data_IF_715849443663
#
_entry.id   IF_715849443663
#
_cell.length_a   1.000
_cell.length_b   1.000
_cell.length_c   1.000
_cell.angle_alpha   90.00
_cell.angle_beta   90.00
_cell.angle_gamma   90.00
#
_symmetry.space_group_name_H-M   'P 1'
#
loop_
_entity.id
_entity.type
_entity.pdbx_description
1 polymer ?
#
# COMPACT_ATOMS: atom_id res chain seq x y z
N UNK A 1 55.96 10.47 30.07
CA UNK A 1 54.64 9.81 29.29
C UNK A 1 53.57 10.43 29.37
N UNK A 2 53.04 11.21 28.83
CA UNK A 2 51.72 11.85 28.32
C UNK A 2 51.32 12.21 27.15
N UNK A 3 50.70 11.57 26.20
CA UNK A 3 50.02 11.51 25.21
C UNK A 3 49.19 12.43 25.15
N UNK A 4 49.19 14.04 25.01
CA UNK A 4 47.93 14.66 24.46
C UNK A 4 47.60 14.14 22.98
N UNK A 5 46.05 14.11 22.10
CA UNK A 5 45.79 14.12 20.96
C UNK A 5 44.05 14.82 21.22
N UNK A 6 44.94 16.09 20.17
CA UNK A 6 43.40 17.18 19.71
C UNK A 6 43.21 16.79 18.85
N UNK A 7 41.51 17.07 18.98
CA UNK A 7 40.80 16.64 17.81
C UNK A 7 40.41 17.80 16.63
N UNK A 8 40.03 18.17 15.48
CA UNK A 8 40.11 18.94 15.26
C UNK A 8 38.33 19.45 14.55
N UNK A 9 37.80 20.36 14.94
CA UNK A 9 36.49 21.03 14.60
C UNK A 9 36.63 21.58 13.32
N UNK A 10 36.21 20.70 12.03
CA UNK A 10 35.71 21.56 10.75
C UNK A 10 34.46 21.82 10.15
N UNK A 11 33.91 23.39 10.59
CA UNK A 11 32.88 23.76 10.04
C UNK A 11 32.70 23.64 8.34
N UNK A 12 32.00 23.51 8.20
CA UNK A 12 31.14 23.38 6.62
C UNK A 12 29.66 24.44 6.75
N UNK A 13 30.15 25.46 6.13
CA UNK A 13 29.03 26.17 5.89
C UNK A 13 28.46 25.67 4.07
N UNK A 14 26.97 25.19 3.79
CA UNK A 14 26.89 25.19 2.47
C UNK A 14 25.52 26.20 2.89
N UNK A 15 25.58 27.20 1.25
CA UNK A 15 24.46 28.16 1.13
C UNK A 15 23.22 28.10 0.79
N UNK A 16 22.62 29.13 1.27
CA UNK A 16 20.67 28.85 0.84
C UNK A 16 20.95 29.47 -0.37
N UNK A 17 20.76 28.37 -1.27
CA UNK A 17 19.61 28.64 -2.62
C UNK A 17 18.68 29.33 -2.71
N UNK A 18 18.09 30.72 -3.32
CA UNK A 18 17.16 31.42 -3.40
C UNK A 18 16.30 30.81 -4.85
N UNK A 19 15.01 30.01 -4.66
CA UNK A 19 14.44 30.25 -5.98
C UNK A 19 12.97 30.51 -5.92
N UNK A 20 12.75 31.87 -6.25
CA UNK A 20 11.62 32.61 -6.20
C UNK A 20 11.15 32.82 -7.77
N UNK A 21 9.79 32.24 -8.20
CA UNK A 21 8.94 33.43 -9.22
C UNK A 21 9.37 32.70 -10.91
N UNK A 22 8.15 32.09 -10.91
CA UNK A 22 7.00 32.78 -12.16
C UNK A 22 6.42 31.76 -12.96
N UNK A 23 5.58 31.50 -12.89
CA UNK A 23 4.23 31.31 -14.33
C UNK A 23 2.92 31.13 -13.49
N UNK A 24 2.24 32.50 -13.89
CA UNK A 24 1.28 32.31 -15.11
C UNK A 24 0.37 31.74 -15.30
N UNK A 25 -1.10 32.90 -15.12
CA UNK A 25 -2.37 32.70 -14.79
C UNK A 25 -2.87 32.02 -16.09
N UNK A 26 -3.80 31.21 -15.75
CA UNK A 26 -4.90 30.73 -16.58
C UNK A 26 -5.94 30.45 -15.99
N UNK A 27 -7.12 31.69 -16.38
CA UNK A 27 -8.36 31.67 -15.64
C UNK A 27 -9.51 31.10 -16.93
N UNK A 28 -9.80 30.13 -16.21
CA UNK A 28 -10.68 29.21 -17.30
C UNK A 28 -11.80 29.36 -16.12
N UNK A 29 -13.12 29.87 -16.90
CA UNK A 29 -14.28 30.16 -16.67
C UNK A 29 -15.04 28.79 -16.94
N UNK A 30 -15.57 27.72 -15.95
CA UNK A 30 -15.93 26.57 -15.92
C UNK A 30 -17.57 26.76 -15.35
N UNK A 31 -18.41 26.51 -16.22
CA UNK A 31 -19.45 26.56 -16.17
C UNK A 31 -20.38 26.11 -15.09
N UNK A 32 -21.20 26.86 -14.29
CA UNK A 32 -21.53 25.74 -13.52
C UNK A 32 -23.12 24.73 -13.66
N UNK A 33 -22.36 23.33 -14.23
CA UNK A 33 -23.61 22.20 -14.00
C UNK A 33 -24.68 22.48 -12.48
N UNK A 34 -25.92 22.78 -12.98
CA UNK A 34 -26.67 22.47 -11.58
C UNK A 34 -26.68 20.84 -10.88
N UNK A 35 -25.63 20.62 -9.88
CA UNK A 35 -25.62 19.31 -9.44
C UNK A 35 -27.23 19.09 -8.59
N UNK A 36 -27.65 17.68 -9.20
CA UNK A 36 -28.88 17.61 -8.80
C UNK A 36 -28.60 17.22 -7.16
N UNK A 37 -28.49 17.66 -5.96
CA UNK A 37 -28.99 17.32 -5.05
C UNK A 37 -29.99 16.29 -4.21
N UNK A 38 -29.44 15.32 -4.70
CA UNK A 38 -30.30 13.65 -3.88
C UNK A 38 -30.68 14.27 -2.44
N UNK A 39 -31.55 14.58 -2.14
CA UNK A 39 -31.91 14.81 -1.25
C UNK A 39 -33.06 13.93 -0.48
N UNK A 40 -32.55 12.64 0.37
CA UNK A 40 -32.73 11.61 1.06
C UNK A 40 -32.23 11.24 1.84
N UNK A 41 -32.86 10.88 3.33
CA UNK A 41 -32.30 10.18 4.82
C UNK A 41 -31.91 10.94 4.96
N UNK A 42 -32.43 11.83 5.97
CA UNK A 42 -31.85 12.88 7.34
C UNK A 42 -31.68 11.75 8.37
N UNK A 43 -30.40 11.36 8.19
CA UNK A 43 -29.98 10.99 9.80
C UNK A 43 -29.77 12.24 10.67
N UNK A 44 -30.96 12.23 11.30
CA UNK A 44 -30.21 13.43 12.77
C UNK A 44 -29.98 12.53 13.75
N UNK A 45 -28.57 12.03 13.72
CA UNK A 45 -28.04 11.24 14.81
C UNK A 45 -28.11 12.33 16.05
N UNK A 46 -28.65 11.94 17.29
CA UNK A 46 -28.95 12.79 18.48
C UNK A 46 -27.37 12.26 19.36
N UNK A 47 -26.52 13.24 18.74
CA UNK A 47 -24.72 13.43 19.11
C UNK A 47 -24.69 12.87 20.73
N UNK A 48 -25.35 12.72 21.32
CA UNK A 48 -25.09 12.14 22.58
C UNK A 48 -25.18 11.19 22.86
N UNK A 49 -25.57 10.09 21.87
CA UNK A 49 -25.64 8.84 22.63
C UNK A 49 -24.05 7.86 21.69
N UNK A 50 -24.28 6.75 22.41
CA UNK A 50 -22.97 6.00 21.94
C UNK A 50 -22.80 5.77 20.35
N UNK A 51 -22.65 6.44 19.67
CA UNK A 51 -22.53 6.14 18.32
C UNK A 51 -21.94 5.00 17.69
N UNK A 52 -21.02 4.49 18.50
CA UNK A 52 -19.81 3.18 18.33
C UNK A 52 -20.73 2.09 18.96
N UNK A 53 -21.81 2.29 19.31
CA UNK A 53 -22.78 1.08 19.70
C UNK A 53 -24.06 1.19 18.42
N UNK A 54 -24.16 1.95 17.89
CA UNK A 54 -25.76 1.63 17.42
C UNK A 54 -25.12 1.28 16.27
N UNK A 55 -25.53 0.14 15.48
CA UNK A 55 -25.42 -0.83 14.73
C UNK A 55 -25.67 0.04 12.84
N UNK A 56 -26.58 0.98 13.18
CA UNK A 56 -27.30 1.24 12.23
C UNK A 56 -26.61 2.62 11.51
N UNK A 57 -26.13 3.16 12.31
CA UNK A 57 -24.73 3.94 11.78
C UNK A 57 -24.16 3.66 10.41
N UNK A 58 -24.34 4.11 9.27
CA UNK A 58 -23.66 3.90 8.28
C UNK A 58 -22.27 3.93 8.35
N UNK A 59 -20.95 3.68 7.68
CA UNK A 59 -19.20 4.07 8.04
C UNK A 59 -19.38 6.04 7.43
N UNK A 60 -20.16 6.17 6.61
CA UNK A 60 -20.64 7.45 5.99
C UNK A 60 -20.90 8.16 7.14
N UNK A 61 -21.97 8.38 8.13
CA UNK A 61 -22.36 8.94 9.19
C UNK A 61 -20.89 8.75 9.83
N UNK A 62 -20.74 7.24 10.58
CA UNK A 62 -19.99 7.23 11.14
C UNK A 62 -18.41 8.34 11.41
N UNK A 63 -17.83 8.12 10.15
CA UNK A 63 -16.63 8.98 9.53
C UNK A 63 -17.06 10.14 9.87
N UNK A 64 -18.34 11.16 9.47
CA UNK A 64 -18.27 12.38 9.52
C UNK A 64 -18.64 12.95 11.11
N UNK A 65 -19.54 12.26 12.04
CA UNK A 65 -19.17 11.93 13.54
C UNK A 65 -17.73 11.88 14.19
N UNK A 66 -16.91 11.08 13.25
CA UNK A 66 -15.43 10.83 13.71
C UNK A 66 -14.63 12.20 13.44
N UNK A 67 -14.62 12.87 12.43
CA UNK A 67 -14.24 14.00 12.01
C UNK A 67 -14.61 15.00 12.56
N UNK A 68 -15.79 15.32 13.01
CA UNK A 68 -16.25 16.74 13.48
C UNK A 68 -15.84 16.23 15.15
N UNK A 69 -15.75 15.47 15.69
CA UNK A 69 -15.38 14.97 17.07
C UNK A 69 -13.37 15.58 17.46
N UNK A 70 -12.96 14.95 15.89
CA UNK A 70 -11.66 15.40 16.06
C UNK A 70 -11.37 16.74 16.25
N UNK A 71 -12.20 17.94 15.06
CA UNK A 71 -11.62 18.70 14.79
C UNK A 71 -12.33 19.96 16.57
N UNK A 72 -13.27 19.05 17.27
CA UNK A 72 -14.15 19.79 18.68
C UNK A 72 -13.00 19.51 19.41
N UNK A 73 -12.75 18.15 19.99
CA UNK A 73 -12.01 17.95 21.17
C UNK A 73 -10.65 16.99 20.82
N UNK A 74 -10.17 16.90 19.73
CA UNK A 74 -8.99 16.23 19.32
C UNK A 74 -9.19 14.79 19.26
N UNK A 75 -7.87 13.96 18.87
CA UNK A 75 -7.81 13.01 19.09
C UNK A 75 -8.44 12.11 20.46
N UNK A 76 -9.32 10.90 19.17
CA UNK A 76 -10.26 10.18 19.58
C UNK A 76 -9.36 9.11 20.76
N UNK A 77 -10.79 8.39 20.83
CA UNK A 77 -10.29 7.00 21.53
C UNK A 77 -9.86 6.36 19.77
N UNK A 78 -8.82 5.07 19.73
CA UNK A 78 -8.46 4.58 18.80
C UNK A 78 -9.65 2.80 18.60
N UNK A 79 -10.64 2.96 19.90
CA UNK A 79 -11.93 2.09 19.28
C UNK A 79 -12.98 3.02 18.56
N UNK A 80 -12.77 4.43 18.52
CA UNK A 80 -13.88 5.06 17.44
C UNK A 80 -13.06 4.94 16.04
N UNK A 81 -11.80 4.80 15.84
CA UNK A 81 -11.13 4.23 14.48
C UNK A 81 -11.86 2.60 14.10
N UNK A 82 -11.44 1.80 14.84
CA UNK A 82 -11.66 0.41 14.55
C UNK A 82 -13.09 0.21 14.50
N UNK A 83 -14.19 0.91 15.19
CA UNK A 83 -15.69 0.69 15.19
C UNK A 83 -15.69 1.86 13.79
N UNK A 84 -15.43 2.30 13.15
CA UNK A 84 -15.19 2.84 11.76
C UNK A 84 -14.93 2.12 10.96
N UNK A 85 -13.49 1.26 11.16
CA UNK A 85 -13.12 -0.04 9.99
C UNK A 85 -14.40 -0.52 10.03
N UNK A 86 -14.91 -1.40 10.93
CA UNK A 86 -15.98 -2.36 10.65
C UNK A 86 -16.58 -2.19 10.15
N UNK A 87 -17.57 -0.72 9.60
CA UNK A 87 -18.47 -0.43 8.63
C UNK A 87 -17.61 -0.44 7.15
N UNK A 88 -17.02 0.02 7.13
CA UNK A 88 -16.14 -0.40 5.36
C UNK A 88 -16.91 -1.34 5.20
N UNK A 89 -17.93 -1.22 4.01
CA UNK A 89 -18.16 -2.02 2.90
C UNK A 89 -17.81 -1.76 1.88
N UNK A 90 -17.96 -0.17 1.19
CA UNK A 90 -17.34 0.34 0.26
C UNK A 90 -16.53 0.74 -0.21
N UNK A 91 -15.60 0.91 -1.26
CA UNK A 91 -14.53 1.33 -1.75
C UNK A 91 -14.10 3.13 -1.35
N UNK A 92 -15.32 3.47 -1.24
CA UNK A 92 -15.37 5.19 -1.21
C UNK A 92 -15.68 4.93 0.43
N UNK A 93 -16.36 4.26 1.23
CA UNK A 93 -15.97 4.38 2.62
C UNK A 93 -14.85 3.97 3.20
N UNK A 94 -13.96 2.85 2.10
CA UNK A 94 -12.59 2.95 2.38
C UNK A 94 -11.78 3.90 2.47
N UNK A 95 -12.04 5.00 1.39
CA UNK A 95 -11.37 6.14 1.20
C UNK A 95 -11.64 7.53 2.34
N UNK A 96 -13.33 7.35 2.70
CA UNK A 96 -13.49 8.55 3.75
C UNK A 96 -12.53 7.83 5.07
N UNK A 97 -12.52 6.46 5.27
CA UNK A 97 -11.70 6.13 6.52
C UNK A 97 -10.45 6.26 6.55
N UNK A 98 -9.44 6.36 5.54
CA UNK A 98 -8.27 6.60 5.21
C UNK A 98 -8.29 8.17 5.19
N UNK A 99 -8.67 9.00 5.03
CA UNK A 99 -8.98 10.32 5.44
C UNK A 99 -8.84 10.56 7.17
N UNK A 100 -10.06 9.87 6.91
CA UNK A 100 -10.15 9.99 8.84
C UNK A 100 -8.88 10.25 9.98
N UNK A 101 -8.39 8.71 9.36
CA UNK A 101 -7.13 8.03 9.71
C UNK A 101 -6.08 9.37 9.62
N UNK A 102 -5.71 10.04 8.33
CA UNK A 102 -5.00 11.17 7.71
C UNK A 102 -5.07 12.39 9.05
N UNK A 103 -6.07 12.67 9.22
CA UNK A 103 -6.79 13.60 9.67
C UNK A 103 -6.31 13.14 11.32
N UNK A 104 -7.16 11.95 12.36
CA UNK A 104 -6.11 11.51 13.15
C UNK A 104 -4.84 11.24 13.62
N UNK A 105 -3.98 11.09 12.77
CA UNK A 105 -2.41 11.13 12.19
C UNK A 105 -2.25 12.72 12.44
N UNK A 106 -2.68 13.61 11.80
CA UNK A 106 -2.29 14.75 12.39
C UNK A 106 -2.56 15.53 13.26
N UNK A 107 -3.45 15.36 14.07
CA UNK A 107 -4.18 15.72 15.57
C UNK A 107 -3.21 15.38 16.34
N UNK A 108 -2.74 13.88 16.19
CA UNK A 108 -1.87 12.82 17.24
C UNK A 108 -0.73 14.11 17.30
N UNK A 109 0.20 14.45 15.85
CA UNK A 109 1.55 14.88 15.60
C UNK A 109 1.38 16.39 15.98
N UNK A 110 0.21 16.93 16.36
CA UNK A 110 0.07 18.32 16.59
C UNK A 110 0.18 18.26 18.34
N UNK A 111 -0.15 16.93 18.53
CA UNK A 111 -0.07 17.03 20.27
C UNK A 111 1.47 16.39 21.33
N UNK A 112 2.15 16.00 19.90
CA UNK A 112 3.51 15.37 20.39
C UNK A 112 3.17 14.43 20.73
N UNK A 113 2.43 13.62 20.27
CA UNK A 113 1.52 12.04 20.55
C UNK A 113 2.62 10.77 19.30
N UNK A 114 4.03 10.87 19.20
CA UNK A 114 4.28 10.63 18.23
C UNK A 114 4.38 8.52 18.39
N UNK A 115 3.94 8.40 19.25
CA UNK A 115 3.78 6.78 19.17
C UNK A 115 2.55 6.36 17.99
N UNK A 116 3.01 5.35 17.31
CA UNK A 116 2.74 5.11 15.69
C UNK A 116 1.03 4.43 16.53
N UNK A 117 0.44 4.16 15.76
CA UNK A 117 -0.74 3.40 15.62
C UNK A 117 -0.88 2.04 15.89
N UNK A 118 -1.02 1.08 16.91
CA UNK A 118 -0.97 -0.34 17.17
C UNK A 118 -0.77 -1.09 15.47
N UNK A 119 0.27 -2.42 15.55
CA UNK A 119 -0.06 -3.06 14.34
C UNK A 119 -1.15 -3.76 14.41
N UNK A 120 -1.87 -4.27 14.75
CA UNK A 120 -2.94 -5.12 15.71
C UNK A 120 -4.29 -4.18 14.75
N UNK A 121 -4.43 -2.97 15.28
CA UNK A 121 -5.59 -1.98 14.49
C UNK A 121 -4.90 -1.28 12.96
N UNK A 122 -3.72 -1.34 12.83
CA UNK A 122 -3.10 -1.15 11.36
C UNK A 122 -3.65 -2.18 10.37
N UNK A 123 -3.31 -3.32 10.74
CA UNK A 123 -3.74 -4.59 10.02
C UNK A 123 -4.91 -4.84 10.10
N UNK A 124 -5.80 -4.51 10.88
CA UNK A 124 -7.23 -4.44 10.84
C UNK A 124 -7.85 -3.51 9.91
N UNK A 125 -7.16 -2.31 9.90
CA UNK A 125 -7.74 -0.96 8.97
C UNK A 125 -7.33 -1.69 8.28
N UNK A 126 -6.47 -2.12 7.20
CA UNK A 126 -5.97 -2.60 6.06
C UNK A 126 -6.71 -3.64 5.62
N UNK A 127 -6.92 -4.73 6.10
CA UNK A 127 -8.19 -5.68 6.17
C UNK A 127 -9.23 -5.56 5.71
N UNK A 128 -10.01 -4.42 6.10
CA UNK A 128 -11.14 -3.74 5.99
C UNK A 128 -10.92 -3.11 4.65
N UNK A 129 -10.41 -2.59 4.39
CA UNK A 129 -10.03 -1.78 3.24
C UNK A 129 -9.68 -3.39 1.92
N UNK A 130 -9.21 -4.08 2.18
CA UNK A 130 -8.98 -5.43 1.16
C UNK A 130 -10.54 -6.01 0.80
N UNK A 131 -11.21 -5.96 2.29
CA UNK A 131 -12.60 -6.11 1.60
C UNK A 131 -13.17 -5.61 1.26
N UNK A 132 -13.13 -4.57 1.49
CA UNK A 132 -14.24 -3.73 0.59
C UNK A 132 -14.16 -3.53 -1.15
N UNK A 133 -12.87 -3.69 -1.22
CA UNK A 133 -12.60 -4.72 -3.05
C UNK A 133 -11.57 -4.21 -3.35
N UNK A 134 -11.10 -2.76 -2.68
CA UNK A 134 -9.67 -2.03 -3.89
C UNK A 134 -8.11 -2.23 -3.63
N UNK A 135 -7.54 -3.01 -3.87
CA UNK A 135 -6.21 -3.29 -3.33
C UNK A 135 -5.18 -2.40 -3.81
N UNK A 136 -5.44 -1.13 -4.76
CA UNK A 136 -4.86 -0.14 -5.22
C UNK A 136 -4.79 1.01 -3.81
N UNK A 137 -6.35 1.31 -2.94
CA UNK A 137 -6.38 1.71 -2.01
C UNK A 137 -5.38 0.90 -0.79
N UNK A 138 -5.50 -0.04 -0.55
CA UNK A 138 -4.71 -1.16 0.65
C UNK A 138 -3.35 -1.02 0.55
N UNK A 139 -2.62 -0.76 -0.91
CA UNK A 139 -1.26 0.02 -1.28
C UNK A 139 -0.82 1.43 -0.77
N UNK A 140 -2.15 1.98 -1.17
CA UNK A 140 -1.98 3.20 -1.16
C UNK A 140 -1.45 3.95 0.73
N UNK A 141 -2.00 3.26 1.11
CA UNK A 141 -1.84 3.49 2.60
C UNK A 141 -0.83 2.52 3.10
N UNK A 142 -0.33 1.08 2.56
CA UNK A 142 1.24 0.92 3.13
C UNK A 142 1.89 1.88 2.60
N UNK A 143 2.23 2.53 1.48
CA UNK A 143 2.67 3.51 0.77
C UNK A 143 3.04 4.95 2.00
N UNK A 144 1.78 5.04 2.02
CA UNK A 144 1.22 6.57 3.24
C UNK A 144 1.28 6.18 4.85
N UNK A 145 1.53 5.01 4.80
CA UNK A 145 2.22 4.78 6.03
C UNK A 145 2.75 5.40 7.60
N UNK A 146 3.59 6.20 7.18
CA UNK A 146 4.38 6.68 8.26
C UNK A 146 3.68 8.76 8.11
N UNK A 147 3.02 9.04 7.34
CA UNK A 147 2.17 9.73 7.09
C UNK A 147 1.26 9.35 8.13
N UNK A 148 0.21 8.34 7.50
CA UNK A 148 -0.90 8.09 8.33
C UNK A 148 -0.34 7.69 10.18
N UNK A 149 0.75 7.41 10.22
CA UNK A 149 1.33 6.82 11.68
C UNK A 149 1.06 5.31 11.48
N UNK A 150 0.69 4.65 11.03
CA UNK A 150 0.30 3.17 10.96
C UNK A 150 1.68 2.79 11.28
N UNK A 151 1.46 1.68 11.56
CA UNK A 151 2.57 0.66 11.96
C UNK A 151 2.70 -0.76 11.28
N UNK A 152 2.95 -1.53 10.36
CA UNK A 152 2.39 -2.33 9.56
C UNK A 152 3.70 -3.91 9.82
N UNK A 153 3.26 -5.10 9.99
CA UNK A 153 4.16 -6.17 9.90
C UNK A 153 3.63 -6.93 8.84
N UNK A 154 5.29 -8.14 8.68
CA UNK A 154 4.62 -8.96 7.71
C UNK A 154 2.88 -9.53 7.75
N UNK A 155 2.63 -9.76 8.16
CA UNK A 155 0.95 -10.20 7.71
C UNK A 155 0.36 -9.54 7.38
N UNK A 156 0.62 -8.05 7.77
CA UNK A 156 -0.30 -6.87 6.61
C UNK A 156 0.32 -7.05 5.17
N UNK A 157 1.06 -7.05 5.20
CA UNK A 157 1.96 -7.24 3.52
C UNK A 157 1.16 -9.04 2.93
N UNK A 158 1.22 -9.53 3.72
CA UNK A 158 0.90 -11.24 3.28
C UNK A 158 -0.82 -10.96 2.73
N UNK A 159 -1.94 -10.28 3.88
CA UNK A 159 -3.05 -10.04 2.81
C UNK A 159 -3.28 -9.61 1.78
N UNK A 160 -2.47 -8.08 1.32
CA UNK A 160 -2.47 -7.80 0.73
C UNK A 160 -1.92 -8.40 -0.79
N UNK A 161 -0.59 -9.16 -0.52
CA UNK A 161 -0.08 -10.06 -1.64
C UNK A 161 -1.47 -11.08 -1.73
N UNK A 162 -1.68 -11.65 -1.11
CA UNK A 162 -2.79 -12.85 -1.42
C UNK A 162 -3.94 -12.18 -2.17
N UNK A 163 -4.65 -11.26 -1.71
CA UNK A 163 -5.19 -10.74 -2.21
C UNK A 163 -5.27 -9.77 -3.18
N UNK A 164 -4.16 -9.34 -3.69
CA UNK A 164 -3.78 -9.02 -5.44
C UNK A 164 -3.41 -10.03 -6.12
N UNK A 165 -2.81 -11.65 -5.53
CA UNK A 165 -2.40 -12.98 -6.23
C UNK A 165 -4.30 -13.01 -6.69
N UNK A 166 -5.13 -13.08 -6.08
CA UNK A 166 -6.76 -13.46 -6.22
C UNK A 166 -7.54 -12.88 -7.57
N UNK A 167 -6.96 -11.45 -7.22
CA UNK A 167 -7.39 -10.58 -8.39
C UNK A 167 -6.62 -10.42 -9.89
N UNK A 168 -5.57 -11.44 -9.85
CA UNK A 168 -4.71 -11.38 -10.98
C UNK A 168 -3.94 -10.03 -11.18
N UNK A 169 -4.22 -9.14 -10.24
CA UNK A 169 -2.93 -8.23 -10.25
C UNK A 169 -1.74 -8.57 -9.93
N UNK A 170 -0.43 -9.02 -10.81
CA UNK A 170 0.65 -9.39 -10.00
C UNK A 170 1.51 -7.57 -10.32
N UNK A 171 1.11 -6.84 -10.71
CA UNK A 171 1.96 -5.56 -10.55
C UNK A 171 1.70 -5.53 -9.00
N UNK A 172 0.23 -5.07 -8.96
CA UNK A 172 -0.22 -4.64 -7.32
C UNK A 172 1.23 -5.58 -5.83
N UNK A 173 0.99 -6.87 -6.01
CA UNK A 173 1.85 -7.94 -6.25
C UNK A 173 3.64 -7.83 -5.75
N UNK A 174 4.19 -7.12 -6.84
CA UNK A 174 5.31 -6.30 -6.91
C UNK A 174 5.51 -5.71 -6.45
N UNK A 175 4.72 -4.38 -6.36
CA UNK A 175 4.40 -3.00 -5.74
C UNK A 175 4.20 -3.15 -4.31
N UNK A 176 3.68 -4.13 -3.44
CA UNK A 176 3.17 -4.70 -2.18
C UNK A 176 4.74 -5.29 -1.55
N UNK A 177 5.43 -5.85 -2.81
CA UNK A 177 7.12 -6.27 -1.98
C UNK A 177 7.96 -5.16 -2.02
N UNK A 178 8.26 -3.97 -3.18
CA UNK A 178 8.70 -3.33 -2.76
C UNK A 178 8.46 -2.29 -1.62
N UNK A 179 7.21 -1.82 -1.30
CA UNK A 179 6.73 -1.15 -0.06
C UNK A 179 7.01 -1.53 0.91
N UNK A 180 7.13 -3.01 1.00
CA UNK A 180 7.91 -4.51 2.19
C UNK A 180 9.25 -3.95 2.56
N UNK A 181 9.80 -4.42 1.23
CA UNK A 181 11.63 -3.68 1.25
C UNK A 181 11.69 -2.50 1.77
N UNK A 182 11.23 -1.43 0.82
CA UNK A 182 10.94 -0.12 1.39
C UNK A 182 10.94 0.35 3.51
N UNK A 183 10.22 -0.22 3.86
CA UNK A 183 10.26 -0.85 5.30
C UNK A 183 10.90 -1.31 6.27
N UNK A 184 12.00 -1.69 5.55
CA UNK A 184 12.83 -2.83 6.33
C UNK A 184 12.37 -4.21 6.63
N UNK A 185 11.42 -4.51 5.86
CA UNK A 185 10.84 -5.78 6.30
C UNK A 185 11.36 -6.57 4.89
N UNK A 186 11.91 -7.74 5.64
CA UNK A 186 12.02 -8.75 4.64
C UNK A 186 10.95 -9.61 4.62
N UNK A 187 10.54 -10.49 2.70
CA UNK A 187 9.82 -11.60 2.76
C UNK A 187 10.29 -12.90 3.49
N UNK A 188 9.64 -13.58 3.87
CA UNK A 188 9.40 -14.74 4.88
C UNK A 188 8.98 -15.76 4.04
N UNK A 189 9.17 -16.96 4.12
CA UNK A 189 9.00 -18.44 3.08
C UNK A 189 7.70 -18.40 2.52
N UNK A 190 6.60 -18.00 3.62
CA UNK A 190 5.44 -18.11 3.47
C UNK A 190 4.91 -16.87 2.64
N UNK A 191 5.28 -15.76 2.49
CA UNK A 191 5.05 -14.28 1.44
C UNK A 191 5.61 -15.02 0.30
N UNK A 192 6.61 -15.60 0.39
CA UNK A 192 7.46 -16.17 -1.31
C UNK A 192 6.52 -17.66 -1.82
N UNK A 193 6.10 -18.26 -0.66
CA UNK A 193 4.95 -19.18 -1.58
C UNK A 193 3.71 -18.41 -2.36
N UNK A 194 3.41 -17.86 -1.16
CA UNK A 194 1.95 -16.61 -1.75
C UNK A 194 2.26 -15.87 -3.05
N UNK A 195 3.30 -15.01 -3.38
CA UNK A 195 4.15 -14.50 -4.55
C UNK A 195 3.55 -15.61 -5.89
N UNK A 196 5.10 -16.64 -5.21
CA UNK A 196 4.85 -17.82 -6.43
C UNK A 196 3.98 -18.94 -7.02
N UNK A 197 2.57 -18.86 -5.91
CA UNK A 197 1.69 -19.49 -6.45
C UNK A 197 0.66 -18.48 -7.09
N UNK A 198 1.01 -17.25 -7.08
CA UNK A 198 0.08 -16.30 -7.68
C UNK A 198 0.39 -16.07 -8.44
N UNK A 199 2.05 -15.83 -9.23
CA UNK A 199 2.66 -16.37 -10.21
C UNK A 199 1.94 -17.28 -11.46
N UNK A 200 1.79 -18.75 -10.92
CA UNK A 200 1.21 -19.46 -11.08
C UNK A 200 -0.44 -19.48 -11.52
N UNK A 201 -0.63 -19.40 -10.99
CA UNK A 201 -2.61 -19.17 -10.86
C UNK A 201 -2.89 -17.71 -11.64
N UNK A 202 -1.95 -17.63 -12.05
CA UNK A 202 -2.25 -16.20 -12.99
C UNK A 202 -1.31 -16.42 -14.75
N UNK A 203 -0.79 -17.89 -15.14
CA UNK A 203 -0.20 -17.96 -15.88
C UNK A 203 0.81 -17.07 -16.04
N UNK A 204 1.60 -16.91 -14.88
CA UNK A 204 3.13 -15.90 -15.35
C UNK A 204 3.85 -16.63 -14.95
N UNK A 205 4.30 -17.82 -15.39
CA UNK A 205 5.66 -18.70 -14.68
C UNK A 205 6.84 -18.26 -15.44
N UNK A 206 6.91 -17.15 -15.92
CA UNK A 206 8.35 -16.32 -16.39
C UNK A 206 8.37 -15.43 -14.93
N UNK A 207 7.55 -14.81 -14.54
CA UNK A 207 7.64 -14.33 -13.15
C UNK A 207 8.37 -14.79 -11.61
N UNK A 208 7.40 -16.03 -11.98
CA UNK A 208 7.57 -16.85 -11.07
C UNK A 208 9.13 -17.20 -10.94
N UNK A 209 9.78 -17.58 -11.99
CA UNK A 209 11.21 -18.25 -12.07
C UNK A 209 11.88 -16.92 -11.57
N UNK A 210 11.88 -15.65 -12.17
CA UNK A 210 12.38 -14.41 -11.71
C UNK A 210 12.58 -14.46 -10.41
N UNK A 211 11.13 -14.20 -9.50
CA UNK A 211 11.15 -14.01 -7.93
C UNK A 211 11.87 -15.45 -7.21
N UNK A 212 11.68 -16.37 -7.87
CA UNK A 212 12.51 -17.74 -7.25
C UNK A 212 13.76 -17.60 -6.84
N UNK A 213 14.30 -17.13 -8.06
CA UNK A 213 16.22 -16.60 -7.99
C UNK A 213 16.06 -15.52 -7.10
N UNK A 214 15.29 -14.49 -7.15
CA UNK A 214 15.32 -12.95 -6.68
C UNK A 214 15.46 -13.75 -5.01
N UNK A 215 14.18 -14.98 -4.37
CA UNK A 215 14.01 -15.54 -3.34
C UNK A 215 15.58 -15.71 -2.94
N UNK A 216 16.18 -16.75 -3.35
CA UNK A 216 17.41 -17.43 -3.18
C UNK A 216 18.52 -17.33 -2.78
N UNK A 217 18.84 -15.97 -3.92
CA UNK A 217 19.87 -14.74 -3.55
C UNK A 217 20.01 -14.11 -2.48
N UNK A 218 18.46 -13.75 -1.91
CA UNK A 218 18.37 -13.09 -0.93
C UNK A 218 18.16 -14.49 0.92
N UNK A 219 18.88 -15.62 0.29
CA UNK A 219 18.65 -16.49 1.27
C UNK A 219 17.27 -17.10 1.81
N UNK A 220 16.28 -17.11 0.96
CA UNK A 220 14.65 -17.06 1.43
C UNK A 220 14.63 -18.20 0.42
N UNK A 221 15.05 -19.62 0.31
CA UNK A 221 14.65 -20.72 -0.68
C UNK A 221 13.09 -21.27 -0.57
N UNK A 222 12.61 -21.19 -1.53
CA UNK A 222 11.11 -21.67 -1.82
C UNK A 222 11.04 -22.82 -1.08
N UNK A 223 9.98 -23.46 -1.02
CA UNK A 223 9.61 -24.89 -1.11
C UNK A 223 9.83 -25.61 -1.63
N UNK A 224 10.02 -26.68 -1.54
CA UNK A 224 10.81 -27.82 -2.50
C UNK A 224 9.69 -28.20 -3.52
N UNK A 225 8.39 -28.69 -2.89
CA UNK A 225 7.65 -28.88 -4.26
C UNK A 225 7.26 -27.74 -5.18
N UNK A 226 7.75 -26.63 -4.54
CA UNK A 226 7.37 -25.09 -5.45
C UNK A 226 8.65 -24.85 -6.20
N UNK A 227 9.40 -24.98 -5.79
CA UNK A 227 10.95 -24.84 -6.25
C UNK A 227 10.76 -26.13 -7.69
N UNK A 228 10.43 -27.31 -7.17
CA UNK A 228 10.56 -27.63 -8.55
C UNK A 228 9.76 -27.48 -9.89
N UNK A 229 8.48 -26.90 -9.42
CA UNK A 229 7.48 -26.51 -9.95
C UNK A 229 8.04 -25.12 -11.01
N UNK A 230 9.04 -24.49 -10.22
CA UNK A 230 9.46 -23.28 -11.10
C UNK A 230 10.98 -23.96 -12.11
N UNK A 231 11.61 -25.04 -11.45
CA UNK A 231 12.51 -25.09 -12.16
C UNK A 231 12.40 -26.14 -13.35
N UNK A 232 10.80 -26.89 -13.36
CA UNK A 232 10.15 -27.41 -15.01
C UNK A 232 10.66 -26.24 -15.61
N UNK A 233 9.36 -25.10 -14.89
CA UNK A 233 8.67 -23.97 -15.59
C UNK A 233 9.93 -23.37 -16.70
N UNK A 234 11.18 -23.10 -15.84
CA UNK A 234 12.13 -22.43 -16.67
C UNK A 234 12.46 -23.28 -17.64
N UNK A 235 13.01 -24.81 -17.57
CA UNK A 235 13.39 -25.27 -18.67
C UNK A 235 11.82 -25.28 -19.90
N UNK A 236 11.02 -25.33 -19.86
CA UNK A 236 9.95 -24.95 -20.65
C UNK A 236 10.16 -23.71 -21.37
N UNK A 237 10.27 -22.66 -20.87
CA UNK A 237 10.87 -21.27 -20.93
C UNK A 237 12.03 -21.12 -21.52
N UNK A 238 13.18 -22.25 -21.61
CA UNK A 238 14.70 -21.67 -22.02
C UNK A 238 14.43 -22.49 -23.54
N UNK A 239 13.50 -23.58 -23.65
CA UNK A 239 13.10 -24.58 -24.91
C UNK A 239 12.05 -23.74 -25.91
N UNK A 240 11.46 -23.21 -25.18
CA UNK A 240 10.53 -22.13 -26.01
C UNK A 240 10.87 -21.21 -26.86
N UNK A 241 12.20 -20.52 -25.65
CA UNK A 241 12.98 -19.63 -26.32
C UNK A 241 13.94 -20.12 -27.66
N UNK A 242 14.64 -21.38 -27.05
CA UNK A 242 15.75 -21.82 -28.12
C UNK A 242 14.70 -21.94 -29.49
N UNK A 243 13.54 -22.57 -29.30
CA UNK A 243 12.73 -22.85 -30.64
C UNK A 243 12.39 -21.68 -31.25
N UNK A 244 12.21 -20.24 -31.00
CA UNK A 244 11.46 -18.87 -31.61
C UNK A 244 12.65 -18.62 -32.55
N UNK A 245 13.67 -18.64 -31.26
CA UNK A 245 15.42 -18.17 -32.01
C UNK A 245 16.08 -19.32 -33.55
N UNK A 246 15.35 -20.48 -33.55
CA UNK A 246 15.57 -21.64 -34.65
C UNK A 246 14.72 -20.82 -35.90
N UNK A 247 13.44 -20.64 -35.52
CA UNK A 247 12.61 -20.08 -36.65
C UNK A 247 12.93 -18.70 -37.04
N UNK A 248 13.77 -17.85 -36.37
CA UNK A 248 13.72 -16.67 -37.14
C UNK A 248 14.90 -16.38 -37.84
N UNK A 249 15.82 -17.28 -37.65
CA UNK A 249 17.28 -17.27 -37.61
C UNK A 249 17.13 -17.95 -39.82
N UNK A 250 16.00 -18.64 -40.05
CA UNK A 250 15.98 -18.59 -41.41
C UNK A 250 15.31 -17.27 -42.25
N UNK A 251 14.81 -16.36 -41.93
CA UNK A 251 14.31 -15.65 -42.73
C UNK A 251 15.11 -14.11 -43.30
N UNK A 252 16.38 -14.52 -43.20
CA UNK A 252 17.07 -13.38 -43.39
C UNK A 252 18.16 -13.63 -44.55
N UNK A 253 17.74 -15.09 -45.78
CA UNK A 253 18.56 -14.75 -46.56
C UNK A 253 17.99 -15.29 -47.47
N UNK A 254 17.07 -13.97 -48.08
CA UNK A 254 16.56 -13.72 -49.34
C UNK A 254 17.87 -13.23 -50.24
N UNK A 255 18.90 -13.43 -51.32
CA UNK A 255 19.89 -13.13 -52.02
C UNK A 255 18.98 -11.87 -52.98
N UNK A 256 19.48 -10.81 -53.00
CA UNK A 256 18.98 -9.85 -53.64
C UNK A 256 19.42 -9.97 -55.11
N UNK A 257 18.71 -10.28 -56.18
CA UNK A 257 19.85 -10.52 -57.64
C UNK A 257 19.89 -8.68 -58.38
#
# INVERSE_FOLDING_TARGET
MQLQTRIPTAGGICHHGSWASAAAQHSRSFSAVPETVDSSEGDHVDSTRKWYTNPNISARAAAKIVKQRLEQNGPQRVSHLMELARRIKTPEEAALAIEVAQKFALHRARRQQHDGISPSLSAFLLKKILEAGEVEQALEVLRRSPELQLTFQRPAFRHVIIRASQQGNLRAVVSALEVMKAARLRPNRDIAFHVLRGCFENDRPDLAVVFCREFEANGLPPRPAMKEKVEAAASELEAAAAAKKAVGGQAQKTPTL
#
